data_IF_266865575897
#
_entry.id   IF_266865575897
#
_cell.length_a   1.000
_cell.length_b   1.000
_cell.length_c   1.000
_cell.angle_alpha   90.00
_cell.angle_beta   90.00
_cell.angle_gamma   90.00
#
_symmetry.space_group_name_H-M   'P 1'
#
loop_
_entity.id
_entity.type
_entity.pdbx_description
1 polymer ?
#
# COMPACT_ATOMS: atom_id res chain seq x y z
N UNK A 1 -4.58 -3.58 -0.96
CA UNK A 1 -4.37 -2.52 -1.80
C UNK A 1 -3.83 -1.49 -2.27
N UNK A 2 -4.48 -0.77 -1.53
CA UNK A 2 -3.32 0.52 -1.22
C UNK A 2 -2.24 0.39 -0.90
N UNK A 3 -1.63 -0.63 -0.01
CA UNK A 3 -0.16 -0.37 0.50
C UNK A 3 0.53 -1.11 -0.12
N UNK A 4 -0.12 -2.23 -0.79
CA UNK A 4 0.88 -2.70 -2.53
C UNK A 4 1.13 -2.07 -3.90
N UNK A 5 -0.09 -0.43 -3.69
CA UNK A 5 0.05 0.82 -4.64
C UNK A 5 0.45 1.81 -3.76
N UNK A 6 1.44 1.96 -2.74
CA UNK A 6 1.48 3.04 -2.37
C UNK A 6 2.07 4.31 -3.21
N UNK A 7 1.85 5.45 -3.44
CA UNK A 7 1.96 6.55 -3.89
C UNK A 7 0.67 6.61 -5.42
N UNK A 8 0.59 5.34 -5.63
CA UNK A 8 -0.22 5.32 -6.47
C UNK A 8 -1.81 5.74 -6.10
N UNK A 9 -2.47 6.52 -7.20
CA UNK A 9 -3.85 6.91 -7.09
C UNK A 9 -4.80 5.10 -7.60
N UNK A 10 -5.75 4.64 -6.67
CA UNK A 10 -6.79 3.49 -7.16
C UNK A 10 -8.19 4.20 -7.12
N UNK A 11 -8.51 4.28 -8.56
CA UNK A 11 -9.84 5.05 -8.95
C UNK A 11 -11.07 3.76 -7.59
N UNK A 12 -11.85 4.13 -7.65
CA UNK A 12 -13.07 3.86 -6.62
C UNK A 12 -13.54 2.32 -7.32
N UNK A 13 -14.28 2.21 -8.86
CA UNK A 13 -13.98 1.07 -9.51
C UNK A 13 -13.07 -0.01 -9.59
N UNK A 14 -11.52 0.53 -9.71
CA UNK A 14 -10.09 -0.75 -8.91
C UNK A 14 -10.67 -1.20 -7.37
N UNK A 15 -11.17 -0.07 -7.34
CA UNK A 15 -11.21 -0.62 -5.71
C UNK A 15 -12.24 -1.43 -5.39
N UNK A 16 -13.48 -1.39 -5.79
CA UNK A 16 -14.89 -1.79 -6.16
C UNK A 16 -14.73 -3.67 -6.61
N UNK A 17 -13.76 -3.48 -7.67
CA UNK A 17 -13.51 -4.63 -8.12
C UNK A 17 -12.97 -5.23 -7.41
N UNK A 18 -12.13 -4.97 -7.08
CA UNK A 18 -10.35 -5.89 -6.23
C UNK A 18 -11.19 -6.01 -4.77
N UNK A 19 -12.30 -5.31 -4.33
CA UNK A 19 -12.92 -5.60 -2.79
C UNK A 19 -13.85 -6.65 -2.66
N UNK A 20 -15.06 -6.31 -3.67
CA UNK A 20 -16.16 -7.59 -4.07
C UNK A 20 -16.07 -8.12 -5.20
N UNK A 21 -15.09 -7.91 -6.61
CA UNK A 21 -15.50 -8.80 -7.54
C UNK A 21 -16.70 -8.42 -7.42
N UNK A 22 -17.34 -10.26 -8.33
CA UNK A 22 -19.05 -9.74 -9.20
C UNK A 22 -19.67 -10.00 -7.65
N UNK A 23 -19.71 -10.06 -6.59
CA UNK A 23 -20.29 -9.98 -5.36
C UNK A 23 -20.79 -8.72 -4.74
N UNK A 24 -21.09 -7.85 -5.30
CA UNK A 24 -21.22 -6.64 -5.09
C UNK A 24 -22.17 -6.64 -3.48
N UNK A 25 -21.99 -5.87 -2.90
CA UNK A 25 -23.32 -5.11 -1.66
C UNK A 25 -24.15 -4.01 -2.74
N UNK A 26 -25.51 -4.03 -1.54
CA UNK A 26 -26.53 -3.12 -2.15
C UNK A 26 -26.07 -1.77 -2.76
N UNK A 27 -24.83 -1.25 -2.50
CA UNK A 27 -24.48 0.31 -2.60
C UNK A 27 -22.95 0.40 -2.54
N UNK A 28 -22.14 -0.29 -3.76
CA UNK A 28 -20.63 -0.36 -3.24
C UNK A 28 -20.08 1.01 -2.82
N UNK A 29 -20.50 1.79 -3.46
CA UNK A 29 -19.71 3.41 -3.14
C UNK A 29 -20.07 3.89 -1.89
N UNK A 30 -21.09 3.71 -1.27
CA UNK A 30 -20.99 4.23 0.15
C UNK A 30 -20.62 2.68 1.52
N UNK A 31 -20.30 1.33 0.81
CA UNK A 31 -19.66 0.74 1.64
C UNK A 31 -18.03 1.03 1.43
N UNK A 32 -17.68 1.09 0.17
CA UNK A 32 -16.38 1.99 -0.26
C UNK A 32 -15.71 2.57 0.82
N UNK A 33 -16.90 4.13 0.88
CA UNK A 33 -16.36 5.13 2.16
C UNK A 33 -16.50 4.74 3.49
N UNK A 34 -16.99 3.60 3.94
CA UNK A 34 -17.30 3.28 4.93
C UNK A 34 -15.61 2.58 5.45
N UNK A 35 -15.49 1.41 4.32
CA UNK A 35 -14.09 1.01 4.94
C UNK A 35 -13.17 1.75 4.79
N UNK A 36 -12.93 2.80 3.80
CA UNK A 36 -11.70 3.77 3.69
C UNK A 36 -11.79 4.59 5.29
N UNK A 37 -13.00 4.67 5.87
CA UNK A 37 -13.11 5.29 6.59
C UNK A 37 -12.21 4.60 8.26
N UNK A 38 -12.79 3.40 7.78
CA UNK A 38 -12.40 2.24 8.81
C UNK A 38 -10.93 2.45 8.93
N UNK A 39 -10.32 2.62 7.54
CA UNK A 39 -8.93 1.89 7.48
C UNK A 39 -7.97 3.40 7.66
N UNK A 40 -8.59 4.82 7.82
CA UNK A 40 -8.05 5.76 7.95
C UNK A 40 -7.94 5.77 9.51
N UNK A 41 -9.00 5.29 10.35
CA UNK A 41 -9.25 5.27 11.85
C UNK A 41 -8.09 4.02 12.58
N UNK A 42 -7.97 3.01 11.43
CA UNK A 42 -7.00 2.02 12.23
C UNK A 42 -5.18 2.43 11.94
N UNK A 43 -5.27 3.94 11.44
CA UNK A 43 -3.69 4.51 11.08
C UNK A 43 -3.31 5.16 12.31
N UNK A 44 -2.24 5.58 12.20
CA UNK A 44 -1.81 6.59 13.06
C UNK A 44 -2.04 8.27 12.76
N UNK A 45 -1.86 8.75 11.24
CA UNK A 45 -2.60 9.66 11.10
C UNK A 45 -3.37 9.39 9.89
N UNK A 46 -4.62 9.66 9.85
CA UNK A 46 -5.86 9.10 8.93
C UNK A 46 -5.49 9.77 7.34
N UNK A 47 -4.35 11.05 7.68
CA UNK A 47 -4.56 11.94 6.32
C UNK A 47 -3.54 11.07 5.24
N UNK A 48 -2.96 9.73 5.77
CA UNK A 48 -1.92 9.13 5.08
C UNK A 48 -2.74 8.43 3.82
N UNK A 49 -4.21 8.15 4.12
CA UNK A 49 -4.72 7.70 3.21
C UNK A 49 -5.60 9.20 2.57
N UNK A 50 -5.20 9.61 1.29
CA UNK A 50 -5.75 10.97 0.82
C UNK A 50 -6.83 10.67 -0.23
N UNK A 51 -8.36 11.22 -0.14
CA UNK A 51 -9.07 11.13 -1.19
C UNK A 51 -9.07 12.38 -2.64
N UNK A 52 -8.76 11.88 -3.61
CA UNK A 52 -8.46 12.57 -5.14
C UNK A 52 -10.28 12.69 -5.62
N UNK A 53 -9.50 13.54 -6.67
CA UNK A 53 -11.24 13.07 -7.64
C UNK A 53 -11.77 12.10 -8.21
N UNK A 54 -10.55 11.02 -8.71
CA UNK A 54 -10.68 9.96 -9.04
C UNK A 54 -10.74 8.64 -7.85
N UNK A 55 -10.29 8.37 -6.93
CA UNK A 55 -10.21 7.59 -5.90
C UNK A 55 -9.29 8.09 -4.66
N UNK A 56 -8.43 7.09 -4.42
CA UNK A 56 -7.81 7.14 -2.83
C UNK A 56 -6.46 6.96 -3.37
N UNK A 57 -5.63 7.41 -2.37
CA UNK A 57 -4.24 6.79 -2.34
C UNK A 57 -3.31 6.43 -1.06
N UNK A 58 -3.21 5.67 -1.29
CA UNK A 58 -1.53 5.72 0.26
C UNK A 58 -0.21 6.59 -0.17
N UNK A 59 -0.49 7.62 1.16
CA UNK A 59 0.71 8.91 0.46
C UNK A 59 2.54 7.86 0.69
N UNK A 60 3.31 8.59 -0.35
CA UNK A 60 4.32 7.91 -0.63
C UNK A 60 4.92 9.28 0.22
N UNK A 61 4.92 8.60 1.46
CA UNK A 61 5.79 9.38 2.75
C UNK A 61 6.78 8.61 3.47
N UNK A 62 8.07 9.15 3.90
CA UNK A 62 8.80 8.27 4.24
C UNK A 62 8.35 7.82 5.53
N UNK A 63 7.33 8.22 6.43
CA UNK A 63 7.19 7.79 7.49
C UNK A 63 5.63 6.37 7.67
N UNK A 64 5.15 6.21 6.40
CA UNK A 64 4.41 5.21 5.90
C UNK A 64 5.45 4.09 5.83
N UNK A 65 5.53 3.25 6.08
CA UNK A 65 6.33 1.85 6.12
C UNK A 65 5.45 0.83 5.38
N UNK A 66 5.85 -0.26 4.41
CA UNK A 66 4.99 -1.43 4.07
C UNK A 66 5.77 -1.93 4.35
N UNK A 67 6.15 -3.45 4.75
CA UNK A 67 6.75 -4.33 5.29
C UNK A 67 8.07 -4.93 3.88
N UNK A 68 6.68 -5.70 2.63
CA UNK A 68 6.98 -5.65 1.61
C UNK A 68 8.26 -4.92 1.05
N UNK A 69 8.28 -3.95 1.18
CA UNK A 69 9.10 -2.80 0.15
C UNK A 69 10.62 -2.48 1.12
N UNK A 70 10.55 -3.05 3.01
CA UNK A 70 11.66 -3.12 3.35
C UNK A 70 12.24 -4.48 3.06
N UNK A 71 11.48 -5.28 3.20
CA UNK A 71 11.94 -6.86 2.52
C UNK A 71 12.86 -6.88 1.10
N UNK A 72 12.23 -5.90 0.07
CA UNK A 72 12.81 -5.91 -1.50
C UNK A 72 13.88 -5.40 -1.16
N UNK A 73 14.32 -3.40 -0.05
CA UNK A 73 15.03 -3.34 -0.09
C UNK A 73 16.46 -4.31 0.41
N UNK A 74 15.94 -5.11 1.83
CA UNK A 74 17.42 -6.09 2.39
C UNK A 74 17.20 -7.13 1.13
N UNK A 75 16.81 -7.63 0.24
CA UNK A 75 17.06 -8.63 -0.63
C UNK A 75 17.92 -7.88 -1.73
N UNK A 76 17.84 -6.71 -2.22
CA UNK A 76 18.50 -6.04 -2.83
C UNK A 76 20.22 -5.40 -2.60
N UNK A 77 19.82 -5.38 -1.35
CA UNK A 77 21.19 -5.33 -0.68
C UNK A 77 21.76 -6.00 -0.21
N UNK A 78 21.52 -7.12 -0.16
CA UNK A 78 22.49 -8.49 -0.04
C UNK A 78 22.78 -8.97 -1.35
N UNK A 79 21.71 -9.09 -2.34
CA UNK A 79 22.47 -9.54 -3.48
C UNK A 79 23.48 -8.52 -3.99
N UNK A 80 23.57 -6.89 -3.63
CA UNK A 80 24.32 -6.11 -4.63
C UNK A 80 25.84 -6.57 -3.78
N UNK A 81 25.76 -6.90 -2.41
CA UNK A 81 27.09 -7.44 -1.43
C UNK A 81 27.74 -8.56 -1.81
N UNK A 82 26.87 -9.67 -2.24
CA UNK A 82 27.24 -10.59 -3.67
C UNK A 82 27.93 -10.27 -4.02
N UNK A 83 27.22 -9.30 -5.04
CA UNK A 83 27.98 -9.28 -6.39
C UNK A 83 29.42 -8.12 -6.41
N UNK A 84 29.58 -7.56 -4.94
CA UNK A 84 31.03 -6.45 -4.52
C UNK A 84 31.86 -7.70 -4.59
N UNK A 85 31.44 -8.84 -3.87
CA UNK A 85 32.47 -9.80 -3.13
C UNK A 85 32.62 -9.31 -2.01
N UNK A 86 31.72 -8.56 -1.56
CA UNK A 86 31.87 -8.51 -0.30
C UNK A 86 31.37 -9.74 1.10
N UNK A 87 31.15 -10.64 0.50
CA UNK A 87 30.32 -11.54 1.97
C UNK A 87 31.95 -12.00 2.41
N UNK A 88 32.83 -11.73 2.50
CA UNK A 88 33.87 -11.98 3.18
C UNK A 88 34.45 -11.11 4.47
N UNK A 89 33.44 -11.06 5.44
CA UNK A 89 33.74 -11.05 6.99
C UNK A 89 32.81 -10.95 7.96
N UNK A 90 31.67 -12.04 8.37
CA UNK A 90 31.30 -12.24 9.51
C UNK A 90 31.32 -13.67 10.21
N UNK A 91 32.67 -14.14 10.64
CA UNK A 91 32.40 -15.41 11.59
C UNK A 91 32.20 -15.02 13.04
#
# INVERSE_FOLDING_TARGET
MLAASRGRVLTRDILIEGIWGGQLPADPAANLNVLVNRARRALDDPAWIQTTEGGYLLVDDSRVTVDVEQFEALVERARAAENAGDLSDTA
#
